data_IF_910457836175
#
_entry.id   IF_910457836175
#
_cell.length_a   1.000
_cell.length_b   1.000
_cell.length_c   1.000
_cell.angle_alpha   90.00
_cell.angle_beta   90.00
_cell.angle_gamma   90.00
#
_symmetry.space_group_name_H-M   'P 1'
#
loop_
_entity.id
_entity.type
_entity.pdbx_description
1 polymer ?
#
# COMPACT_ATOMS: atom_id res chain seq x y z
N UNK A 1 14.98 -14.01 -2.02
CA UNK A 1 15.71 -13.50 -0.12
C UNK A 1 15.46 -12.60 0.02
N UNK A 2 14.22 -11.82 0.47
CA UNK A 2 13.93 -10.67 0.65
C UNK A 2 12.48 -10.60 1.71
N UNK A 3 12.93 -12.13 2.57
CA UNK A 3 11.58 -12.23 3.54
C UNK A 3 11.43 -11.48 4.96
N UNK A 4 12.36 -10.11 5.00
CA UNK A 4 12.49 -9.57 6.07
C UNK A 4 11.09 -8.46 6.51
N UNK A 5 10.40 -8.02 5.91
CA UNK A 5 9.69 -7.14 5.50
C UNK A 5 8.24 -6.93 6.67
N UNK A 6 8.38 -7.95 7.26
CA UNK A 6 6.93 -7.51 8.04
C UNK A 6 6.97 -7.73 9.63
N UNK A 7 7.93 -8.06 10.21
CA UNK A 7 8.11 -7.87 11.31
C UNK A 7 8.93 -6.45 11.67
N UNK A 8 9.60 -5.92 10.76
CA UNK A 8 9.75 -4.50 10.67
C UNK A 8 9.33 -3.44 9.67
N UNK A 9 8.86 -2.48 9.49
CA UNK A 9 8.65 -1.68 8.83
C UNK A 9 10.16 -0.91 7.76
N UNK A 10 10.39 -0.26 7.10
CA UNK A 10 11.42 0.24 6.73
C UNK A 10 11.26 1.65 6.96
N UNK A 11 12.40 1.87 7.79
CA UNK A 11 11.95 3.16 8.80
C UNK A 11 13.50 4.07 7.89
N UNK A 12 12.96 4.84 6.92
CA UNK A 12 13.78 6.49 6.19
C UNK A 12 13.81 7.39 7.48
N UNK A 13 15.06 7.71 8.18
CA UNK A 13 15.45 9.06 8.86
C UNK A 13 16.30 10.22 8.16
N UNK A 14 15.90 10.69 7.85
CA UNK A 14 16.57 11.66 7.50
C UNK A 14 17.77 12.10 8.67
N UNK A 15 19.16 12.02 8.31
CA UNK A 15 20.02 12.83 9.22
C UNK A 15 19.91 14.17 9.31
N UNK A 16 19.70 14.42 10.89
CA UNK A 16 20.06 15.81 11.17
C UNK A 16 21.09 15.98 11.14
N UNK A 17 21.48 16.82 10.63
CA UNK A 17 22.80 17.61 10.46
C UNK A 17 22.87 18.43 12.04
N UNK A 18 23.10 17.73 12.74
CA UNK A 18 23.91 18.11 13.93
C UNK A 18 25.53 19.38 13.99
N UNK A 19 24.90 20.65 13.78
CA UNK A 19 26.36 21.30 13.52
C UNK A 19 26.69 21.87 15.12
N UNK A 20 27.49 21.83 15.58
CA UNK A 20 28.14 22.17 16.39
C UNK A 20 28.06 23.99 16.94
N UNK A 21 26.73 23.87 17.55
CA UNK A 21 26.85 24.83 17.78
C UNK A 21 27.47 25.35 19.29
N UNK A 22 27.61 26.75 19.37
CA UNK A 22 28.53 27.52 20.67
C UNK A 22 28.04 27.60 21.84
N UNK A 23 28.26 27.23 23.34
CA UNK A 23 27.60 26.79 24.38
C UNK A 23 26.80 28.32 24.53
N UNK A 24 26.95 29.42 24.63
CA UNK A 24 26.26 30.16 24.53
C UNK A 24 25.11 30.78 24.42
N UNK A 25 24.76 29.96 22.86
CA UNK A 25 23.48 29.53 22.07
C UNK A 25 22.71 28.70 23.02
N UNK A 26 23.34 27.76 23.83
CA UNK A 26 22.20 27.00 24.06
C UNK A 26 20.99 27.12 25.11
N UNK A 27 21.17 28.54 25.80
CA UNK A 27 20.38 28.82 27.05
C UNK A 27 19.43 29.28 26.53
N UNK A 28 19.30 30.03 25.03
CA UNK A 28 18.39 30.81 24.48
C UNK A 28 17.53 29.11 23.12
N UNK A 29 18.26 28.27 22.92
CA UNK A 29 17.52 27.20 22.65
C UNK A 29 16.63 26.18 23.34
N UNK A 30 17.04 26.28 24.72
CA UNK A 30 15.77 25.30 25.57
C UNK A 30 14.75 25.79 25.92
N UNK A 31 14.23 26.96 25.34
CA UNK A 31 12.70 27.27 24.94
C UNK A 31 12.31 26.83 23.39
N UNK A 32 13.06 26.23 22.58
CA UNK A 32 12.14 25.48 21.57
C UNK A 32 11.38 24.49 22.18
N UNK A 33 10.08 24.45 22.06
CA UNK A 33 9.89 23.35 22.15
C UNK A 33 10.10 21.60 21.59
N UNK A 34 10.84 21.23 22.31
CA UNK A 34 11.42 19.96 21.41
C UNK A 34 10.71 19.10 20.57
N UNK A 35 10.35 19.77 19.52
CA UNK A 35 8.92 19.59 18.53
C UNK A 35 9.13 17.89 18.06
N UNK A 36 7.94 17.48 18.44
CA UNK A 36 7.93 16.10 18.41
C UNK A 36 8.20 15.84 16.74
N UNK A 37 9.23 14.54 16.82
CA UNK A 37 9.51 14.74 15.39
C UNK A 37 8.33 14.02 14.48
N UNK A 38 7.93 14.40 13.30
CA UNK A 38 6.52 14.15 12.12
C UNK A 38 7.00 12.86 11.57
N UNK A 39 6.02 12.19 11.75
CA UNK A 39 6.23 10.71 10.75
C UNK A 39 4.74 10.22 9.56
N UNK A 40 5.46 10.32 8.90
CA UNK A 40 4.17 9.70 7.35
C UNK A 40 4.56 8.19 7.79
N UNK A 41 3.16 7.74 6.92
CA UNK A 41 3.12 6.66 6.79
C UNK A 41 2.75 6.24 5.15
N UNK A 42 3.57 5.54 4.72
CA UNK A 42 2.86 5.31 3.21
C UNK A 42 2.78 3.48 3.38
N UNK A 43 1.54 3.48 2.93
CA UNK A 43 0.88 2.29 2.57
C UNK A 43 0.54 1.65 1.30
N UNK A 44 1.72 0.92 0.29
CA UNK A 44 0.62 -0.09 -0.73
C UNK A 44 -0.36 -0.91 -0.49
N UNK A 45 -1.29 -0.48 -0.70
CA UNK A 45 -2.48 -0.73 -0.65
C UNK A 45 -2.63 -2.21 -1.15
N UNK A 46 -1.99 -2.21 -2.42
CA UNK A 46 -2.37 -3.47 -3.32
C UNK A 46 -1.26 -4.85 -2.28
N UNK A 47 -0.18 -4.42 -2.04
CA UNK A 47 0.57 -5.61 -0.41
C UNK A 47 -0.05 -5.57 0.43
N UNK A 48 -0.50 -4.31 1.09
CA UNK A 48 -1.06 -4.94 2.56
C UNK A 48 -2.20 -5.56 2.04
N UNK A 49 -3.04 -5.52 1.16
CA UNK A 49 -4.44 -6.51 1.13
C UNK A 49 -4.42 -7.69 0.95
N UNK A 50 -3.19 -8.39 0.17
CA UNK A 50 -2.19 -9.37 -0.46
C UNK A 50 -2.35 -10.17 1.29
N UNK A 51 -1.31 -9.51 1.58
CA UNK A 51 -0.62 -9.77 3.20
C UNK A 51 -1.62 -10.22 4.14
N UNK A 52 -2.84 -9.39 4.38
CA UNK A 52 -2.98 -9.22 5.45
C UNK A 52 -4.00 -10.21 5.58
N UNK A 53 -4.95 -10.45 3.98
CA UNK A 53 -5.20 -11.75 3.58
C UNK A 53 -4.62 -13.17 4.31
N UNK A 54 -3.81 -13.26 3.72
CA UNK A 54 -2.63 -14.22 4.37
C UNK A 54 -2.44 -14.37 5.82
N UNK A 55 -2.60 -13.15 6.48
CA UNK A 55 -2.25 -13.12 7.98
C UNK A 55 -3.12 -13.38 9.16
N UNK A 56 -4.40 -12.75 8.26
CA UNK A 56 -5.69 -12.59 9.11
C UNK A 56 -6.54 -13.31 8.78
N UNK A 57 -6.54 -13.64 7.68
CA UNK A 57 -8.13 -14.05 6.67
C UNK A 57 -8.51 -12.89 6.35
N UNK A 58 -9.86 -13.54 5.88
CA UNK A 58 -10.91 -12.44 5.12
C UNK A 58 -11.61 -11.35 6.39
N UNK A 59 -12.06 -10.14 6.31
CA UNK A 59 -12.51 -9.48 6.91
C UNK A 59 -13.45 -8.85 5.95
N UNK A 60 -14.74 -8.17 6.69
CA UNK A 60 -14.89 -7.20 5.90
C UNK A 60 -14.02 -5.96 5.56
N UNK A 61 -14.91 -4.97 4.63
CA UNK A 61 -13.94 -3.91 4.32
C UNK A 61 -13.80 -2.98 5.68
N UNK A 62 -15.15 -2.57 6.33
CA UNK A 62 -15.19 -1.86 7.72
C UNK A 62 -13.90 -2.25 8.65
N UNK A 63 -14.30 -3.67 8.91
CA UNK A 63 -12.81 -4.15 9.83
C UNK A 63 -11.40 -4.52 9.55
N UNK A 64 -11.75 -4.76 8.17
CA UNK A 64 -10.34 -4.33 7.68
C UNK A 64 -9.86 -2.88 7.59
N UNK A 65 -10.33 -1.92 7.52
CA UNK A 65 -9.76 -0.43 7.53
C UNK A 65 -9.28 0.05 8.56
N UNK A 66 -10.49 -0.63 9.79
CA UNK A 66 -10.22 -0.30 10.71
C UNK A 66 -8.82 -0.95 11.80
N UNK A 67 -8.31 -2.04 11.32
CA UNK A 67 -7.67 -3.10 11.40
C UNK A 67 -6.00 -2.02 10.47
N UNK A 68 -6.24 -1.67 9.82
CA UNK A 68 -4.80 -0.71 8.34
C UNK A 68 -4.86 0.41 9.91
N UNK A 69 -5.85 0.68 10.41
CA UNK A 69 -5.14 1.71 11.06
C UNK A 69 -5.07 1.84 12.01
N UNK A 70 -5.36 0.79 13.04
CA UNK A 70 -4.24 0.69 14.09
C UNK A 70 -3.51 -0.11 13.83
N UNK A 71 -3.27 -0.72 12.71
CA UNK A 71 -1.43 -1.33 12.24
C UNK A 71 -0.18 -0.01 12.04
N UNK A 72 -0.98 1.28 11.18
CA UNK A 72 -0.29 2.20 11.62
C UNK A 72 -0.10 2.44 12.63
N UNK A 73 -0.70 2.92 13.31
CA UNK A 73 -0.67 3.57 14.79
C UNK A 73 0.21 2.74 15.80
N UNK A 74 0.11 1.44 15.43
CA UNK A 74 1.33 0.94 16.15
C UNK A 74 2.57 1.51 16.01
N UNK A 75 3.01 1.81 14.59
CA UNK A 75 4.27 2.07 14.14
C UNK A 75 4.46 3.19 14.78
N UNK A 76 3.59 4.11 15.18
CA UNK A 76 3.97 5.41 15.82
C UNK A 76 4.17 5.22 17.19
N UNK A 77 3.38 4.39 17.87
CA UNK A 77 3.81 4.11 19.30
C UNK A 77 4.27 3.15 19.76
N UNK A 78 5.71 3.21 19.18
CA UNK A 78 6.61 2.64 19.14
C UNK A 78 7.16 2.24 20.24
N UNK A 79 6.89 1.48 21.63
CA UNK A 79 7.15 1.38 23.02
C UNK A 79 8.47 1.26 23.21
N UNK A 80 9.29 0.54 22.37
CA UNK A 80 10.66 -0.19 22.57
C UNK A 80 11.42 1.28 22.01
N UNK A 81 11.50 1.91 21.60
CA UNK A 81 12.29 3.48 21.05
C UNK A 81 12.14 4.26 22.33
N UNK A 82 10.71 4.26 23.25
CA UNK A 82 10.55 5.48 23.97
C UNK A 82 10.65 7.22 23.60
N UNK A 83 10.29 6.75 21.59
CA UNK A 83 10.30 8.37 21.35
C UNK A 83 8.85 8.27 21.37
N UNK A 84 8.35 9.79 21.20
CA UNK A 84 6.79 10.15 21.13
C UNK A 84 6.75 10.84 20.07
N UNK A 85 6.33 10.05 18.95
CA UNK A 85 6.04 10.53 17.34
C UNK A 85 5.29 10.93 17.37
N UNK A 86 4.72 12.23 16.40
CA UNK A 86 3.53 12.69 16.12
C UNK A 86 3.05 12.22 14.54
N UNK A 87 1.91 11.74 14.13
CA UNK A 87 1.51 11.36 13.12
C UNK A 87 1.40 12.60 12.17
N UNK A 88 1.97 12.82 10.80
CA UNK A 88 1.77 13.42 9.71
C UNK A 88 0.66 13.05 9.30
N UNK A 89 0.55 12.11 8.34
CA UNK A 89 -0.57 11.55 7.86
C UNK A 89 0.03 10.23 7.48
N UNK A 90 -1.02 9.21 7.08
CA UNK A 90 -1.18 8.30 6.49
C UNK A 90 -1.68 8.14 4.83
N UNK A 91 -0.63 7.77 4.11
CA UNK A 91 -1.19 7.55 2.80
C UNK A 91 -1.22 6.58 1.70
N UNK A 92 -2.43 6.05 1.72
CA UNK A 92 -2.89 4.40 1.48
C UNK A 92 -2.99 4.84 -0.38
N UNK A 93 -2.08 4.03 -1.35
CA UNK A 93 -1.99 3.70 -2.31
C UNK A 93 -3.00 2.64 -3.25
N UNK A 94 -3.55 3.23 -4.13
CA UNK A 94 -4.12 2.15 -4.40
C UNK A 94 -4.85 1.85 -5.88
N UNK A 95 -5.46 1.41 -6.54
CA UNK A 95 -6.38 1.90 -7.55
C UNK A 95 -7.41 1.63 -7.51
N UNK A 96 -8.77 2.89 -7.88
CA UNK A 96 -9.71 3.09 -7.91
C UNK A 96 -10.63 1.64 -8.74
N UNK A 97 -11.50 1.10 -8.12
CA UNK A 97 -11.69 0.13 -8.96
C UNK A 97 -12.99 0.55 -9.90
N UNK A 98 -13.05 -0.36 -11.15
CA UNK A 98 -13.28 0.62 -11.96
C UNK A 98 -15.27 -0.09 -12.22
N UNK A 99 -15.98 0.87 -12.19
CA UNK A 99 -17.54 0.68 -12.82
C UNK A 99 -17.40 0.96 -13.71
N UNK A 100 -18.90 0.64 -14.28
CA UNK A 100 -19.80 0.47 -15.56
C UNK A 100 -18.96 0.28 -16.27
N UNK A 101 -18.05 -1.17 -16.36
CA UNK A 101 -17.43 -1.62 -17.69
C UNK A 101 -17.66 -3.14 -17.44
N UNK A 102 -17.45 -3.91 -18.42
CA UNK A 102 -18.07 -5.56 -18.23
C UNK A 102 -16.70 -5.90 -19.12
N UNK A 103 -16.44 -7.09 -18.86
CA UNK A 103 -15.50 -7.93 -19.69
C UNK A 103 -15.55 -9.32 -19.75
N UNK A 104 -15.22 -9.86 -21.04
CA UNK A 104 -15.53 -10.95 -21.74
C UNK A 104 -15.27 -11.99 -21.49
N UNK A 105 -15.70 -13.01 -20.29
CA UNK A 105 -15.10 -14.14 -19.70
C UNK A 105 -15.03 -15.41 -21.29
N UNK A 106 -13.98 -15.66 -21.45
CA UNK A 106 -13.91 -16.84 -22.32
C UNK A 106 -14.35 -17.98 -22.68
N UNK A 107 -14.37 -18.68 -21.28
CA UNK A 107 -15.22 -19.91 -20.68
C UNK A 107 -16.72 -19.95 -21.04
N UNK A 108 -17.26 -18.87 -20.05
CA UNK A 108 -18.67 -18.70 -20.18
C UNK A 108 -19.55 -18.03 -21.41
N UNK A 109 -18.01 -17.08 -22.28
CA UNK A 109 -18.89 -16.34 -23.36
C UNK A 109 -19.47 -15.44 -22.59
N UNK A 110 -19.68 -14.89 -21.73
CA UNK A 110 -20.50 -13.65 -21.26
C UNK A 110 -19.72 -12.84 -20.93
N UNK A 111 -20.50 -11.81 -20.90
CA UNK A 111 -19.56 -10.20 -20.55
C UNK A 111 -19.71 -10.07 -18.57
N UNK A 112 -19.01 -10.19 -18.28
CA UNK A 112 -18.91 -9.94 -16.66
C UNK A 112 -18.96 -8.10 -16.02
N UNK A 113 -19.77 -8.13 -15.55
CA UNK A 113 -19.91 -6.48 -15.02
C UNK A 113 -19.12 -6.86 -14.02
N UNK A 114 -17.90 -6.04 -14.01
CA UNK A 114 -17.17 -5.37 -12.73
C UNK A 114 -18.03 -4.81 -11.66
N UNK A 115 -18.47 -4.01 -11.87
CA UNK A 115 -19.62 -3.11 -10.76
C UNK A 115 -20.46 -4.11 -10.12
N UNK A 116 -21.00 -5.27 -10.43
CA UNK A 116 -21.98 -6.31 -9.65
C UNK A 116 -20.57 -7.20 -9.02
N UNK A 117 -19.33 -7.12 -9.17
CA UNK A 117 -18.72 -8.09 -8.05
C UNK A 117 -18.49 -7.82 -6.72
N UNK A 118 -18.21 -8.81 -6.08
CA UNK A 118 -18.33 -8.50 -4.39
C UNK A 118 -17.08 -7.57 -4.00
N UNK A 119 -15.89 -7.53 -4.63
CA UNK A 119 -14.59 -7.28 -4.89
C UNK A 119 -15.08 -5.58 -5.15
N UNK A 120 -15.91 -5.61 -6.14
CA UNK A 120 -15.97 -4.23 -6.62
C UNK A 120 -16.38 -3.27 -5.28
N UNK A 121 -17.47 -4.01 -4.81
CA UNK A 121 -18.65 -3.60 -3.37
C UNK A 121 -17.46 -3.82 -2.38
N UNK A 122 -16.96 -4.15 -1.59
CA UNK A 122 -15.32 -4.46 -0.38
C UNK A 122 -14.61 -3.31 -0.74
N UNK A 123 -14.16 -3.08 -2.34
CA UNK A 123 -13.20 -2.47 -2.38
C UNK A 123 -13.13 -0.80 -2.54
N UNK A 124 -15.02 -0.42 -2.75
CA UNK A 124 -15.67 0.99 -2.62
C UNK A 124 -15.78 1.03 -1.15
N UNK A 125 -16.28 0.53 -0.80
CA UNK A 125 -16.56 0.49 0.96
C UNK A 125 -15.33 0.49 1.78
N UNK A 126 -13.98 -0.62 1.50
CA UNK A 126 -13.09 -0.30 2.18
C UNK A 126 -12.31 1.35 2.00
N UNK A 127 -12.55 1.54 0.97
CA UNK A 127 -11.90 3.20 0.48
C UNK A 127 -12.74 4.17 1.13
N UNK A 128 -14.24 3.96 1.34
CA UNK A 128 -15.05 4.74 2.00
C UNK A 128 -14.76 4.84 2.85
N UNK A 129 -14.65 4.19 3.95
CA UNK A 129 -13.80 3.59 5.32
C UNK A 129 -12.87 4.39 5.72
N UNK A 130 -11.68 4.17 5.04
CA UNK A 130 -10.26 4.72 4.87
C UNK A 130 -11.01 6.72 4.84
N UNK A 131 -11.18 7.35 3.98
CA UNK A 131 -11.72 8.53 3.49
C UNK A 131 -12.02 9.00 4.67
N UNK A 132 -13.32 8.30 6.02
CA UNK A 132 -13.30 9.10 7.00
C UNK A 132 -12.78 8.66 8.02
N UNK A 133 -11.37 8.03 8.07
CA UNK A 133 -10.31 8.54 9.45
C UNK A 133 -9.26 9.68 9.34
N UNK A 134 -9.47 10.25 10.35
CA UNK A 134 -8.08 11.27 10.81
C UNK A 134 -6.90 10.54 10.18
N UNK A 135 -6.64 11.40 9.07
CA UNK A 135 -5.46 11.75 8.71
C UNK A 135 -4.48 10.55 7.68
N UNK A 136 -5.73 10.10 7.41
CA UNK A 136 -5.59 9.09 5.99
C UNK A 136 -5.89 10.13 4.69
N UNK A 137 -5.03 9.79 3.84
CA UNK A 137 -4.93 10.46 2.32
C UNK A 137 -4.88 9.38 1.30
N UNK A 138 -6.31 9.17 0.61
CA UNK A 138 -6.03 7.98 -0.62
C UNK A 138 -5.06 8.63 -1.81
N UNK A 139 -4.52 8.50 -2.32
CA UNK A 139 -3.39 8.32 -3.50
C UNK A 139 -3.62 7.09 -4.49
N UNK A 140 -4.92 7.21 -5.21
CA UNK A 140 -5.70 6.56 -6.51
C UNK A 140 -4.69 6.26 -7.48
N UNK A 141 -4.19 5.49 -8.26
CA UNK A 141 -4.13 5.37 -9.44
C UNK A 141 -4.74 4.81 -10.06
N UNK A 142 -4.78 4.61 -11.28
CA UNK A 142 -5.96 4.05 -12.48
C UNK A 142 -5.51 2.16 -12.63
N UNK A 143 -6.64 1.81 -13.03
CA UNK A 143 -6.45 0.61 -13.83
C UNK A 143 -6.39 0.61 -14.90
N UNK A 144 -5.38 -0.03 -15.59
CA UNK A 144 -5.80 0.11 -17.09
C UNK A 144 -6.48 -0.80 -18.04
N UNK A 145 -6.87 0.17 -19.00
CA UNK A 145 -8.18 0.00 -20.18
C UNK A 145 -7.79 -1.44 -20.40
N UNK A 146 -6.81 -2.43 -20.89
CA UNK A 146 -6.55 -3.36 -21.15
C UNK A 146 -7.09 -4.22 -20.03
N UNK A 147 -7.89 -5.52 -19.69
CA UNK A 147 -8.56 -6.30 -18.58
C UNK A 147 -8.78 -6.88 -19.01
N UNK A 148 -8.57 -8.82 -19.20
CA UNK A 148 -9.18 -9.54 -19.34
C UNK A 148 -9.26 -10.74 -18.47
N UNK A 149 -9.74 -12.14 -19.28
CA UNK A 149 -9.28 -13.25 -17.96
C UNK A 149 -8.27 -14.12 -18.64
N UNK A 150 -7.55 -14.11 -17.95
CA UNK A 150 -6.83 -15.10 -18.45
C UNK A 150 -6.57 -16.61 -17.88
N UNK A 151 -5.78 -17.50 -18.57
CA UNK A 151 -6.04 -18.90 -18.14
C UNK A 151 -4.90 -18.63 -16.93
N UNK A 152 -4.74 -19.39 -15.71
CA UNK A 152 -4.01 -19.44 -14.61
C UNK A 152 -2.57 -20.01 -15.50
N UNK A 153 -1.20 -19.61 -14.97
CA UNK A 153 -0.26 -20.11 -15.09
C UNK A 153 0.14 -22.15 -15.49
N UNK A 154 -0.62 -22.22 -14.27
CA UNK A 154 -0.47 -23.81 -14.04
C UNK A 154 -1.01 -24.50 -15.26
N UNK A 155 -2.37 -24.08 -15.38
CA UNK A 155 -3.32 -24.55 -16.01
C UNK A 155 -3.23 -24.77 -17.73
N UNK A 156 -2.33 -23.91 -17.91
CA UNK A 156 -1.83 -23.23 -19.19
C UNK A 156 -0.76 -24.29 -19.33
N UNK A 157 0.55 -24.71 -18.45
CA UNK A 157 1.10 -25.49 -18.76
C UNK A 157 0.73 -26.93 -18.91
N UNK A 158 -0.31 -27.11 -18.11
CA UNK A 158 -1.51 -28.50 -17.85
C UNK A 158 -1.53 -29.06 -19.43
N UNK A 159 -2.00 -27.98 -20.16
CA UNK A 159 -3.02 -27.54 -21.21
C UNK A 159 -2.18 -28.22 -22.38
N UNK A 160 -0.83 -27.22 -22.39
CA UNK A 160 0.47 -27.91 -22.82
C UNK A 160 1.15 -28.69 -22.87
N UNK A 161 1.05 -29.41 -21.67
CA UNK A 161 1.63 -30.72 -21.80
C UNK A 161 0.55 -31.78 -22.03
N UNK A 162 -0.57 -31.79 -22.75
CA UNK A 162 -1.55 -32.91 -22.64
C UNK A 162 -1.82 -33.46 -21.57
N UNK A 163 -2.00 -32.89 -20.21
CA UNK A 163 -2.06 -33.17 -18.94
C UNK A 163 -3.91 -33.20 -18.38
N UNK A 164 -4.39 -31.94 -19.38
CA UNK A 164 -5.41 -31.53 -19.14
C UNK A 164 -5.84 -31.23 -20.43
N UNK A 165 -7.31 -31.26 -20.57
CA UNK A 165 -7.96 -31.12 -21.46
C UNK A 165 -8.93 -29.63 -21.68
N UNK A 166 -9.23 -29.03 -22.75
CA UNK A 166 -10.10 -27.62 -22.93
C UNK A 166 -11.16 -28.00 -22.24
N UNK A 167 -12.09 -29.16 -22.46
CA UNK A 167 -13.34 -29.34 -21.69
C UNK A 167 -13.32 -29.56 -20.03
N UNK A 168 -12.04 -29.50 -19.71
CA UNK A 168 -12.02 -30.11 -18.28
C UNK A 168 -11.86 -28.24 -17.41
N UNK A 169 -11.74 -27.05 -18.23
CA UNK A 169 -11.65 -25.87 -17.56
C UNK A 169 -13.10 -25.61 -17.16
N UNK A 170 -12.70 -24.92 -15.99
CA UNK A 170 -13.58 -24.18 -15.08
C UNK A 170 -13.42 -22.91 -14.85
N UNK A 171 -14.81 -22.16 -14.33
CA UNK A 171 -14.51 -20.70 -14.13
C UNK A 171 -12.91 -20.18 -13.14
N UNK A 172 -12.99 -21.36 -12.03
CA UNK A 172 -11.44 -20.92 -11.22
C UNK A 172 -10.48 -21.35 -11.93
N UNK A 173 -10.09 -21.70 -13.52
CA UNK A 173 -9.15 -21.99 -13.63
C UNK A 173 -8.43 -20.51 -15.14
N UNK A 174 -9.17 -19.19 -14.74
CA UNK A 174 -9.22 -17.93 -14.79
C UNK A 174 -8.71 -17.37 -13.86
N UNK A 175 -8.16 -16.17 -13.65
CA UNK A 175 -7.69 -15.45 -13.25
C UNK A 175 -7.94 -14.09 -13.81
N UNK A 176 -9.13 -12.95 -13.26
CA UNK A 176 -9.11 -11.22 -14.10
C UNK A 176 -7.59 -10.71 -13.56
N UNK A 177 -7.02 -10.36 -14.95
CA UNK A 177 -6.20 -9.36 -15.12
C UNK A 177 -6.54 -8.14 -15.39
N UNK A 178 -5.84 -7.14 -15.05
CA UNK A 178 -5.88 -5.39 -14.85
C UNK A 178 -4.39 -5.16 -14.19
N UNK A 179 -3.92 -4.37 -15.27
CA UNK A 179 -2.78 -3.68 -14.53
C UNK A 179 -2.83 -2.41 -13.26
N UNK A 180 -2.34 -1.91 -12.74
CA UNK A 180 -2.08 -1.13 -11.83
C UNK A 180 -1.58 0.19 -12.34
N UNK A 181 -1.46 1.35 -13.13
CA UNK A 181 -0.57 2.08 -13.34
C UNK A 181 -0.76 3.57 -12.88
N UNK A 182 0.78 3.85 -12.16
CA UNK A 182 0.89 4.75 -11.38
C UNK A 182 0.83 4.96 -10.34
N UNK A 183 0.91 3.89 -9.75
CA UNK A 183 0.50 3.60 -7.74
C UNK A 183 2.35 3.89 -7.26
N UNK A 184 2.85 3.11 -8.35
CA UNK A 184 4.16 3.07 -7.63
C UNK A 184 4.71 4.31 -7.87
N UNK A 185 4.94 4.73 -8.93
CA UNK A 185 5.74 6.34 -9.31
C UNK A 185 4.79 7.30 -8.37
N UNK A 186 3.46 7.49 -7.55
CA UNK A 186 3.15 8.02 -6.58
C UNK A 186 3.99 7.51 -5.59
N UNK A 187 4.10 6.38 -4.85
CA UNK A 187 4.63 6.11 -3.94
C UNK A 187 5.87 7.25 -3.73
N UNK A 188 7.07 6.96 -4.63
CA UNK A 188 8.40 7.36 -4.99
C UNK A 188 8.33 9.14 -5.00
N UNK A 189 6.86 9.36 -5.57
CA UNK A 189 7.26 10.88 -6.25
C UNK A 189 6.82 11.52 -4.61
N UNK A 190 5.78 10.98 -3.64
CA UNK A 190 5.43 11.32 -2.49
C UNK A 190 6.86 11.44 -1.15
N UNK A 191 7.89 10.38 -1.34
CA UNK A 191 9.08 9.96 -0.58
C UNK A 191 9.75 11.18 -1.08
N UNK A 192 10.14 11.47 -2.25
CA UNK A 192 10.90 11.80 -2.67
C UNK A 192 10.60 13.16 -2.00
N UNK A 193 9.47 14.15 -2.10
CA UNK A 193 8.73 15.13 -2.44
C UNK A 193 8.37 15.31 -0.53
N UNK A 194 8.31 14.45 0.29
CA UNK A 194 8.50 14.80 1.50
C UNK A 194 9.57 15.12 2.06
N UNK A 195 10.37 13.64 1.69
CA UNK A 195 12.10 14.14 2.24
C UNK A 195 12.57 15.70 1.51
N UNK A 196 12.49 15.67 0.74
CA UNK A 196 13.13 17.13 -0.12
C UNK A 196 12.73 18.65 0.53
N UNK A 197 11.04 18.07 0.83
CA UNK A 197 10.47 19.46 1.39
C UNK A 197 10.92 19.75 3.12
N UNK A 198 11.60 18.97 3.49
CA UNK A 198 11.60 18.51 4.75
C UNK A 198 10.24 18.62 5.65
N UNK A 199 8.96 17.93 4.94
CA UNK A 199 7.76 17.54 5.68
C UNK A 199 7.24 17.09 6.99
N UNK A 200 8.34 16.21 6.80
CA UNK A 200 8.33 14.67 7.96
C UNK A 200 9.66 14.95 8.18
N UNK A 201 10.31 14.46 9.51
CA UNK A 201 11.52 13.81 9.82
C UNK A 201 12.04 12.60 9.64
N UNK A 202 10.82 11.50 9.62
CA UNK A 202 10.52 10.07 9.61
C UNK A 202 9.46 10.22 8.28
N UNK A 203 9.93 8.61 7.53
CA UNK A 203 8.76 8.41 6.60
C UNK A 203 8.99 6.50 6.93
N UNK A 204 7.56 5.69 7.30
CA UNK A 204 7.55 4.73 7.39
C UNK A 204 6.88 3.62 6.23
N UNK A 205 7.51 3.20 5.26
CA UNK A 205 6.99 2.72 4.24
C UNK A 205 6.58 1.14 4.67
N UNK A 206 5.45 0.56 4.22
CA UNK A 206 4.39 -0.41 4.50
C UNK A 206 4.60 -0.78 3.07
N UNK A 207 5.84 -1.64 1.94
CA UNK A 207 5.25 -1.90 1.15
C UNK A 207 6.56 -3.39 0.95
N UNK A 208 6.21 -4.19 -0.24
CA UNK A 208 6.94 -5.25 -0.47
C UNK A 208 7.95 -5.52 -1.58
N UNK A 209 7.71 -3.98 -2.71
CA UNK A 209 8.26 -3.53 -3.83
C UNK A 209 9.73 -3.25 -3.69
N UNK A 210 10.96 -4.06 -4.17
CA UNK A 210 12.27 -3.21 -3.64
C UNK A 210 12.60 -2.48 -5.04
N UNK A 211 11.39 -1.93 -5.48
CA UNK A 211 11.69 -0.43 -6.90
C UNK A 211 11.26 0.46 -5.79
N UNK A 212 11.26 0.23 -4.81
CA UNK A 212 10.68 1.66 -3.52
C UNK A 212 12.42 1.83 -2.99
N UNK A 213 13.38 0.96 -3.06
CA UNK A 213 14.77 1.31 -2.57
C UNK A 213 15.45 2.62 -3.01
N UNK A 214 15.31 2.51 -3.88
CA UNK A 214 16.45 3.70 -4.48
C UNK A 214 15.66 5.06 -3.90
N UNK A 215 14.38 5.20 -3.86
CA UNK A 215 13.64 6.65 -3.72
C UNK A 215 13.67 6.48 -2.14
N UNK A 216 14.08 5.53 -1.74
CA UNK A 216 14.28 5.34 -0.14
C UNK A 216 15.51 5.71 0.33
N UNK A 217 16.17 5.56 -0.86
CA UNK A 217 17.89 5.74 -0.05
C UNK A 217 18.34 7.24 -0.37
N UNK A 218 17.04 8.27 -0.81
CA UNK A 218 17.23 9.16 -1.64
C UNK A 218 16.95 10.35 -0.14
N UNK A 219 15.76 9.65 0.14
CA UNK A 219 15.28 10.16 1.88
C UNK A 219 16.51 10.54 2.68
#
# INVERSE_FOLDING_TARGET
KFLYFLNRPLVVSSPLIRGRLNPGALSFLRKVEDKMPKTAILVDGGFYRKRALHLWGKKSAEDRAKELSAYCHAHINDKDSGEVRQLYRIFYYDCAPVGRRSVYHPLTRKNVDLDKSDTYTWTITFLNELKKRRKFALRLGELSEYMSYNLRPEVTRELCAGKRKIEDLTENDFVFNAQQKGVDMKIGLDIASLAYKHQVDQIILIAGDSDFVPASKLA
#
